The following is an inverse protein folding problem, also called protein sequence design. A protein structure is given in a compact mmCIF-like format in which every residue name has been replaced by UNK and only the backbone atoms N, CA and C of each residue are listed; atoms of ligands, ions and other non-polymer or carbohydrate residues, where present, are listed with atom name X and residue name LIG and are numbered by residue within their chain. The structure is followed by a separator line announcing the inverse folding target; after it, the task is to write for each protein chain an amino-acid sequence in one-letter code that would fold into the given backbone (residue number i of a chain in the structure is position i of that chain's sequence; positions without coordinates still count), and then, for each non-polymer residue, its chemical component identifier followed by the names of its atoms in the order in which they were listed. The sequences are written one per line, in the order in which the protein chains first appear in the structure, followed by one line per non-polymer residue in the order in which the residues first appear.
data_IF_812537772471
#
_entry.id   IF_812537772471
#
_cell.length_a   1.000
_cell.length_b   1.000
_cell.length_c   1.000
_cell.angle_alpha   90.00
_cell.angle_beta   90.00
_cell.angle_gamma   90.00
#
_symmetry.space_group_name_H-M   'P 1'
#
loop_
_entity.id
_entity.type
_entity.pdbx_description
1 polymer ?
#
# COMPACT_ATOMS: atom_id res chain seq x y z
N UNK A 1 -1.38 -18.62 -59.58
CA UNK A 1 -0.62 -19.39 -59.18
C UNK A 1 0.35 -19.11 -57.80
N UNK A 2 1.35 -18.34 -58.59
CA UNK A 2 3.13 -18.42 -57.57
C UNK A 2 2.40 -17.58 -56.00
N UNK A 3 1.21 -16.79 -56.06
CA UNK A 3 1.00 -16.42 -54.56
C UNK A 3 0.55 -16.90 -53.85
N UNK A 4 -0.09 -17.80 -54.48
CA UNK A 4 -1.11 -19.06 -53.09
C UNK A 4 -0.05 -19.89 -52.98
N UNK A 5 0.77 -20.58 -53.47
CA UNK A 5 2.15 -21.49 -53.59
C UNK A 5 2.75 -20.63 -52.06
N UNK A 6 3.02 -19.31 -52.06
CA UNK A 6 3.42 -18.65 -51.10
C UNK A 6 2.87 -18.70 -49.78
N UNK A 7 1.45 -18.01 -49.83
CA UNK A 7 0.70 -18.09 -49.32
C UNK A 7 0.31 -19.62 -48.28
N UNK A 8 0.39 -20.70 -48.77
CA UNK A 8 0.15 -22.06 -48.42
C UNK A 8 1.80 -22.16 -47.70
N UNK A 9 2.72 -21.83 -48.15
CA UNK A 9 4.15 -22.58 -47.12
C UNK A 9 4.53 -21.58 -46.28
N UNK A 10 3.52 -20.36 -46.35
CA UNK A 10 4.28 -18.75 -45.17
C UNK A 10 2.95 -19.74 -43.90
N UNK A 11 2.27 -20.03 -44.28
CA UNK A 11 1.13 -20.99 -43.50
C UNK A 11 1.46 -22.08 -42.86
N UNK A 12 1.92 -22.80 -43.59
CA UNK A 12 2.60 -24.30 -43.19
C UNK A 12 4.21 -23.98 -42.51
N UNK A 13 4.93 -23.50 -42.68
CA UNK A 13 6.46 -22.78 -41.75
C UNK A 13 5.31 -21.84 -40.25
N UNK A 14 4.13 -21.36 -40.47
CA UNK A 14 4.17 -20.39 -38.80
C UNK A 14 3.51 -21.84 -38.34
N UNK A 15 2.29 -22.98 -38.88
CA UNK A 15 1.97 -23.59 -38.03
C UNK A 15 2.94 -24.61 -37.34
N UNK A 16 4.36 -25.07 -37.99
CA UNK A 16 5.22 -26.12 -37.41
C UNK A 16 5.97 -25.22 -36.78
N UNK A 17 6.01 -23.94 -36.35
CA UNK A 17 7.23 -23.17 -35.83
C UNK A 17 5.66 -22.87 -34.42
N UNK A 18 4.77 -23.14 -34.90
CA UNK A 18 3.62 -23.31 -33.21
C UNK A 18 3.41 -24.52 -32.44
N UNK A 19 3.50 -25.43 -33.52
CA UNK A 19 4.20 -26.49 -32.75
C UNK A 19 4.88 -27.13 -31.77
N UNK A 20 6.52 -26.43 -32.47
CA UNK A 20 7.31 -26.11 -31.82
C UNK A 20 7.65 -25.66 -30.67
N UNK A 21 6.76 -24.47 -30.47
CA UNK A 21 6.48 -23.54 -29.34
C UNK A 21 5.67 -24.33 -28.54
N UNK A 22 5.27 -25.43 -28.31
CA UNK A 22 3.98 -25.53 -27.48
C UNK A 22 5.00 -26.51 -26.28
N UNK A 23 6.22 -27.40 -26.49
CA UNK A 23 6.90 -27.86 -25.99
C UNK A 23 8.18 -26.68 -25.11
N UNK A 24 8.00 -25.68 -25.64
CA UNK A 24 9.04 -24.81 -24.99
C UNK A 24 8.52 -24.55 -23.73
N UNK A 25 9.14 -24.50 -22.73
CA UNK A 25 8.89 -23.24 -21.62
C UNK A 25 9.64 -22.57 -21.21
N UNK A 26 9.24 -21.66 -20.89
CA UNK A 26 10.04 -20.52 -20.51
C UNK A 26 11.31 -20.07 -19.57
N UNK A 27 12.27 -19.69 -19.41
CA UNK A 27 13.41 -19.67 -18.63
C UNK A 27 12.91 -19.97 -16.98
N UNK A 28 11.95 -19.05 -16.70
CA UNK A 28 11.69 -19.24 -15.01
C UNK A 28 10.74 -20.10 -14.43
N UNK A 29 10.77 -20.81 -15.35
CA UNK A 29 9.81 -22.55 -15.57
C UNK A 29 10.66 -23.02 -14.09
N UNK A 30 10.27 -23.54 -13.60
CA UNK A 30 10.69 -24.82 -12.61
C UNK A 30 10.06 -25.90 -13.01
N UNK A 31 10.29 -27.55 -13.25
CA UNK A 31 9.75 -28.73 -13.03
C UNK A 31 10.20 -28.98 -11.62
N UNK A 32 10.86 -28.01 -11.12
CA UNK A 32 10.85 -29.17 -9.86
C UNK A 32 9.96 -29.26 -8.95
N UNK A 33 10.01 -30.22 -7.68
CA UNK A 33 8.60 -30.36 -6.82
C UNK A 33 8.68 -28.55 -5.93
N UNK A 34 9.74 -28.39 -5.45
CA UNK A 34 9.71 -26.91 -5.01
C UNK A 34 10.58 -26.00 -5.64
N UNK A 35 10.70 -24.94 -5.11
CA UNK A 35 11.29 -23.89 -5.52
C UNK A 35 12.94 -24.06 -5.00
N UNK A 36 12.85 -23.87 -3.94
CA UNK A 36 14.05 -24.32 -3.00
C UNK A 36 13.77 -25.85 -2.67
N UNK A 37 14.97 -26.58 -2.89
CA UNK A 37 15.00 -28.10 -2.50
C UNK A 37 15.35 -28.27 -1.12
N UNK A 38 14.42 -29.12 -0.63
CA UNK A 38 13.87 -29.60 0.77
C UNK A 38 13.01 -28.69 1.42
N UNK A 39 12.45 -27.12 0.88
CA UNK A 39 11.67 -26.14 1.22
C UNK A 39 10.30 -26.70 1.14
N UNK A 40 9.28 -26.76 1.32
CA UNK A 40 7.57 -26.78 1.01
C UNK A 40 7.46 -25.34 0.25
N UNK A 41 6.88 -25.55 -0.74
CA UNK A 41 6.63 -23.82 -1.45
C UNK A 41 5.81 -23.01 -0.47
N UNK A 42 4.78 -24.02 0.43
CA UNK A 42 3.54 -23.07 0.83
C UNK A 42 4.41 -22.71 2.16
N UNK A 43 5.84 -23.13 2.92
CA UNK A 43 6.44 -22.96 4.03
C UNK A 43 7.52 -21.68 3.31
N UNK A 44 8.14 -21.89 2.21
CA UNK A 44 8.83 -20.84 1.58
C UNK A 44 7.94 -19.65 1.19
N UNK A 45 6.51 -19.72 1.15
CA UNK A 45 5.56 -18.70 0.79
C UNK A 45 5.19 -17.65 2.16
N UNK A 46 5.96 -18.40 3.18
CA UNK A 46 5.25 -17.88 4.45
C UNK A 46 6.88 -17.50 5.37
N UNK A 47 7.77 -18.11 5.32
CA UNK A 47 9.03 -17.94 5.57
C UNK A 47 10.30 -16.44 5.22
N UNK A 48 9.46 -16.89 3.58
CA UNK A 48 10.48 -16.13 2.76
C UNK A 48 10.58 -13.93 3.08
N UNK A 49 8.84 -14.16 3.35
CA UNK A 49 8.27 -12.52 3.36
C UNK A 49 9.00 -12.05 4.72
N UNK A 50 9.16 -13.09 6.14
CA UNK A 50 9.94 -12.46 7.15
C UNK A 50 11.23 -12.21 7.41
N UNK A 51 11.99 -13.16 5.97
CA UNK A 51 13.19 -12.92 5.76
C UNK A 51 13.59 -11.64 5.40
N UNK A 52 12.77 -11.35 4.34
CA UNK A 52 12.60 -9.91 3.63
C UNK A 52 12.70 -8.82 4.35
N UNK A 53 11.52 -8.85 5.14
CA UNK A 53 11.02 -7.61 5.74
C UNK A 53 12.35 -7.26 6.80
N UNK A 54 13.16 -8.25 7.60
CA UNK A 54 14.22 -8.21 8.41
C UNK A 54 15.34 -8.05 7.85
N UNK A 55 15.41 -8.85 6.26
CA UNK A 55 16.88 -7.93 5.42
C UNK A 55 16.67 -6.61 5.01
N UNK A 56 15.37 -6.26 4.64
CA UNK A 56 15.11 -4.46 4.39
C UNK A 56 14.71 -3.14 5.51
N UNK A 57 14.67 -4.03 6.53
CA UNK A 57 14.85 -3.57 7.55
C UNK A 57 16.29 -2.94 8.18
N UNK A 58 16.91 -3.95 8.53
CA UNK A 58 18.15 -3.98 8.44
C UNK A 58 19.25 -2.91 7.58
N UNK A 59 18.72 -3.32 6.01
CA UNK A 59 19.16 -2.73 5.62
C UNK A 59 19.37 -0.84 5.31
N UNK A 60 17.76 -0.62 5.66
CA UNK A 60 17.52 1.24 6.29
C UNK A 60 18.39 1.38 7.43
N UNK A 61 17.89 0.52 8.31
CA UNK A 61 18.96 0.55 9.86
C UNK A 61 20.34 0.84 9.65
N UNK A 62 21.25 0.01 8.65
CA UNK A 62 22.60 0.04 8.37
C UNK A 62 22.76 1.63 7.78
N UNK A 63 22.01 2.42 6.83
CA UNK A 63 21.86 3.57 6.59
C UNK A 63 21.84 4.56 7.69
N UNK A 64 20.80 4.41 8.40
CA UNK A 64 20.56 5.19 9.79
C UNK A 64 21.65 5.20 10.74
N UNK A 65 22.77 4.15 10.96
CA UNK A 65 23.71 4.28 11.79
C UNK A 65 24.88 4.58 10.62
N UNK A 66 25.28 4.35 9.67
CA UNK A 66 26.17 4.29 8.95
C UNK A 66 26.11 6.30 8.45
N UNK A 67 25.15 6.46 8.00
CA UNK A 67 24.95 8.45 8.03
C UNK A 67 25.98 8.43 6.76
N UNK A 68 26.18 7.99 6.04
CA UNK A 68 26.83 7.84 4.54
C UNK A 68 26.37 9.49 3.88
N UNK A 69 27.13 10.30 3.95
CA UNK A 69 27.09 11.66 2.91
C UNK A 69 26.12 11.77 1.94
N UNK A 70 26.49 10.60 0.92
CA UNK A 70 25.86 10.57 -0.37
C UNK A 70 23.76 10.13 -0.02
N UNK A 71 23.86 9.53 1.26
CA UNK A 71 22.47 8.89 1.13
C UNK A 71 21.56 9.62 2.40
N UNK A 72 22.36 10.85 3.44
CA UNK A 72 21.39 11.67 3.93
C UNK A 72 20.95 12.73 3.65
N UNK A 73 21.51 13.29 2.21
CA UNK A 73 20.58 14.25 1.51
C UNK A 73 19.07 13.45 1.27
N UNK A 74 18.48 12.28 1.29
CA UNK A 74 17.53 11.38 0.92
C UNK A 74 16.70 11.51 1.93
N UNK A 75 17.32 11.48 3.37
CA UNK A 75 16.91 11.21 4.81
C UNK A 75 15.87 11.92 4.55
N UNK A 76 14.30 12.00 5.72
CA UNK A 76 13.63 13.05 5.25
C UNK A 76 13.71 13.40 6.92
N UNK A 77 14.01 12.84 7.90
CA UNK A 77 14.13 13.04 9.40
C UNK A 77 15.10 12.89 10.16
N UNK A 78 15.86 13.43 10.49
CA UNK A 78 17.00 13.56 11.62
C UNK A 78 16.94 12.44 12.47
N UNK A 79 18.13 11.31 12.68
CA UNK A 79 17.73 9.95 14.03
C UNK A 79 17.31 10.48 15.36
N UNK A 80 17.47 11.88 15.51
CA UNK A 80 16.90 12.70 17.00
C UNK A 80 15.57 12.52 17.05
N UNK A 81 15.08 12.81 16.02
CA UNK A 81 13.55 13.26 15.58
C UNK A 81 12.67 11.45 15.78
N UNK A 82 13.29 10.77 14.80
CA UNK A 82 12.90 9.21 15.31
C UNK A 82 12.76 8.86 16.52
N UNK A 83 13.39 9.21 17.53
CA UNK A 83 13.38 8.75 18.38
C UNK A 83 13.21 9.96 20.00
N UNK A 84 12.68 11.11 19.35
CA UNK A 84 12.32 11.93 20.64
C UNK A 84 10.58 11.97 20.21
N UNK A 85 9.96 11.69 19.10
CA UNK A 85 8.83 12.03 18.62
C UNK A 85 7.77 10.83 18.35
N UNK A 86 8.38 9.69 18.65
CA UNK A 86 7.99 8.76 18.82
C UNK A 86 7.24 7.91 20.36
N UNK A 87 6.00 7.93 20.20
CA UNK A 87 5.44 7.73 21.74
C UNK A 87 5.83 5.92 22.03
N UNK A 88 6.86 5.24 21.39
CA UNK A 88 6.73 3.86 21.36
C UNK A 88 8.46 3.73 21.65
N UNK A 89 9.15 2.21 21.88
CA UNK A 89 10.13 2.50 21.92
C UNK A 89 10.24 1.39 20.73
N UNK A 90 11.80 1.37 20.43
CA UNK A 90 12.22 -0.15 18.98
C UNK A 90 11.88 -0.96 19.49
N UNK A 91 12.42 -1.80 21.46
CA UNK A 91 12.26 -2.64 21.58
C UNK A 91 10.76 -3.47 21.91
N UNK A 92 9.87 -2.33 22.03
CA UNK A 92 8.25 -2.81 21.65
C UNK A 92 7.91 -2.94 20.83
N UNK A 93 8.37 -1.88 19.50
CA UNK A 93 8.44 -2.31 18.01
C UNK A 93 8.67 -3.82 17.45
N UNK A 94 9.68 -4.15 17.70
CA UNK A 94 10.26 -5.07 17.12
C UNK A 94 9.80 -6.37 18.19
N UNK A 95 9.20 -6.51 19.35
CA UNK A 95 7.97 -7.54 19.85
C UNK A 95 7.01 -7.77 19.51
N UNK A 96 6.09 -6.26 19.18
CA UNK A 96 4.86 -6.71 18.58
C UNK A 96 5.05 -6.88 16.92
N UNK A 97 6.14 -6.47 16.20
CA UNK A 97 6.21 -7.49 14.71
C UNK A 97 6.86 -8.80 14.73
N UNK A 98 7.24 -9.20 15.77
CA UNK A 98 7.34 -10.83 16.04
C UNK A 98 6.09 -11.36 16.52
N UNK A 99 4.85 -10.76 17.27
CA UNK A 99 3.55 -11.50 17.44
C UNK A 99 2.88 -11.14 16.10
N UNK A 100 3.11 -9.96 15.55
CA UNK A 100 2.35 -9.93 14.16
C UNK A 100 3.06 -11.02 13.17
N UNK A 101 4.48 -10.87 13.01
CA UNK A 101 4.61 -12.77 12.11
C UNK A 101 4.13 -13.62 12.63
N UNK A 102 4.24 -14.02 13.86
CA UNK A 102 3.35 -15.43 14.45
C UNK A 102 2.21 -15.43 14.05
N UNK A 103 1.18 -14.57 13.71
CA UNK A 103 -0.56 -14.38 13.48
C UNK A 103 -0.18 -14.52 12.15
N UNK A 104 0.83 -13.50 11.32
CA UNK A 104 1.07 -13.83 10.07
C UNK A 104 0.49 -15.51 9.42
N UNK A 105 1.63 -16.06 10.08
CA UNK A 105 2.02 -17.72 9.96
C UNK A 105 0.94 -18.23 10.49
N UNK A 106 -0.04 -17.99 11.33
CA UNK A 106 -0.40 -18.72 11.50
C UNK A 106 -1.48 -19.15 10.61
N UNK A 107 -2.54 -17.67 10.18
CA UNK A 107 -3.09 -17.04 9.36
C UNK A 107 -2.67 -18.02 7.98
N UNK A 108 -1.39 -17.84 7.37
CA UNK A 108 -1.24 -18.25 6.11
C UNK A 108 -1.40 -19.88 6.27
N UNK A 109 -0.61 -20.61 7.50
CA UNK A 109 -0.81 -21.93 7.37
C UNK A 109 -2.26 -22.71 7.37
N UNK A 110 -3.07 -22.21 7.56
CA UNK A 110 -4.54 -22.41 7.67
C UNK A 110 -5.36 -22.32 6.32
N UNK A 111 -4.98 -21.20 5.43
CA UNK A 111 -5.50 -20.66 4.82
C UNK A 111 -4.74 -21.12 3.07
N UNK A 112 -3.85 -21.41 3.18
CA UNK A 112 -2.67 -21.45 1.52
C UNK A 112 -2.89 -23.20 1.07
N UNK A 113 -2.86 -22.98 0.11
CA UNK A 113 -3.01 -24.59 -0.47
C UNK A 113 -1.73 -25.17 -0.04
N UNK A 114 -1.98 -26.87 0.44
CA UNK A 114 -0.76 -27.33 0.48
C UNK A 114 0.27 -27.88 -0.99
N UNK A 115 1.28 -28.92 -0.45
CA UNK A 115 1.88 -29.12 -1.66
C UNK A 115 1.76 -29.67 -2.63
N UNK A 116 0.38 -30.47 -2.15
CA UNK A 116 -0.07 -31.48 -3.32
C UNK A 116 -0.60 -30.43 -4.82
N UNK A 117 -1.55 -29.41 -4.04
CA UNK A 117 -2.48 -28.63 -5.24
C UNK A 117 -1.01 -27.63 -5.73
N UNK A 118 0.00 -27.13 -5.28
CA UNK A 118 1.21 -26.84 -5.88
C UNK A 118 1.62 -27.53 -6.77
N UNK A 119 2.27 -28.78 -6.95
CA UNK A 119 2.39 -29.53 -7.47
C UNK A 119 1.32 -30.11 -8.42
N UNK A 120 0.23 -29.96 -8.60
CA UNK A 120 -1.11 -30.44 -10.00
C UNK A 120 -0.94 -28.91 -10.49
N UNK A 121 -0.70 -28.13 -9.71
CA UNK A 121 -0.48 -26.71 -10.82
C UNK A 121 1.18 -26.72 -11.40
N UNK A 122 2.08 -27.39 -10.72
CA UNK A 122 3.48 -27.22 -11.51
C UNK A 122 3.54 -28.54 -12.47
N UNK A 123 3.48 -29.54 -12.20
CA UNK A 123 2.74 -30.63 -13.65
C UNK A 123 1.49 -30.90 -14.44
N UNK A 124 0.67 -29.67 -14.18
CA UNK A 124 -0.42 -30.06 -15.22
C UNK A 124 -0.46 -30.07 -16.54
N UNK A 125 -0.98 -30.05 -17.00
CA UNK A 125 -1.31 -30.17 -18.65
C UNK A 125 -1.00 -28.89 -19.42
N UNK A 126 0.17 -28.14 -19.44
CA UNK A 126 0.66 -26.80 -19.88
C UNK A 126 0.67 -26.91 -21.46
N UNK A 127 0.80 -28.05 -22.26
CA UNK A 127 0.67 -28.00 -23.59
C UNK A 127 -0.87 -27.96 -23.90
N UNK A 128 -2.11 -28.87 -23.05
CA UNK A 128 -3.12 -29.09 -23.38
C UNK A 128 -3.95 -27.86 -23.22
N UNK A 129 -3.52 -26.78 -21.90
CA UNK A 129 -4.39 -25.51 -21.84
C UNK A 129 -3.65 -24.89 -22.76
N UNK A 130 -2.33 -24.61 -22.94
CA UNK A 130 -2.14 -23.91 -24.39
C UNK A 130 -2.85 -23.97 -25.63
N UNK A 131 -3.18 -25.30 -26.06
CA UNK A 131 -3.81 -25.72 -27.18
C UNK A 131 -5.33 -25.44 -26.88
N UNK A 132 -5.87 -25.58 -25.78
CA UNK A 132 -7.35 -24.60 -25.28
C UNK A 132 -7.47 -23.47 -25.56
N UNK A 133 -6.53 -22.52 -25.02
CA UNK A 133 -6.50 -21.15 -25.40
C UNK A 133 -6.44 -20.93 -26.60
N UNK A 134 -5.80 -21.44 -27.40
CA UNK A 134 -5.08 -21.30 -28.86
C UNK A 134 -6.56 -21.21 -29.70
N UNK A 135 -7.47 -22.37 -29.42
CA UNK A 135 -8.61 -22.74 -30.15
C UNK A 135 -9.87 -21.54 -29.69
N UNK A 136 -9.45 -20.87 -28.32
CA UNK A 136 -10.60 -19.95 -27.30
C UNK A 136 -9.94 -18.73 -28.51
N UNK A 137 -8.78 -18.37 -28.33
CA UNK A 137 -8.09 -16.99 -28.76
C UNK A 137 -8.75 -17.67 -30.80
N UNK A 138 -8.88 -18.13 -31.65
CA UNK A 138 -9.00 -18.35 -32.84
C UNK A 138 -10.88 -18.08 -32.73
N UNK A 139 -11.40 -18.90 -31.83
CA UNK A 139 -13.20 -18.93 -31.50
C UNK A 139 -13.27 -17.61 -31.64
N UNK A 140 -13.02 -16.87 -30.28
CA UNK A 140 -13.54 -15.47 -30.27
C UNK A 140 -13.30 -14.23 -31.28
N UNK A 141 -11.78 -14.47 -31.66
CA UNK A 141 -10.99 -13.76 -32.68
C UNK A 141 -11.69 -13.75 -34.12
N UNK A 142 -11.68 -14.63 -34.68
CA UNK A 142 -13.36 -15.30 -35.50
C UNK A 142 -14.40 -14.53 -35.46
N UNK A 143 -15.23 -14.83 -34.38
CA UNK A 143 -16.29 -14.05 -33.93
C UNK A 143 -16.48 -12.31 -34.21
N UNK A 144 -15.57 -11.95 -33.63
CA UNK A 144 -15.47 -10.58 -33.16
C UNK A 144 -14.85 -9.75 -34.47
N UNK A 145 -14.06 -10.14 -35.55
CA UNK A 145 -13.30 -9.82 -36.47
C UNK A 145 -13.30 -10.33 -38.12
N UNK A 146 -14.25 -11.79 -37.92
CA UNK A 146 -14.45 -12.61 -38.73
C UNK A 146 -12.90 -13.44 -39.59
N UNK A 147 -13.36 -14.29 -40.03
CA UNK A 147 -12.00 -15.28 -40.42
C UNK A 147 -11.00 -14.36 -41.42
N UNK A 148 -11.31 -13.43 -42.10
CA UNK A 148 -10.45 -13.17 -42.79
C UNK A 148 -9.37 -12.13 -42.18
N UNK A 149 -10.19 -11.39 -41.22
CA UNK A 149 -9.29 -10.38 -40.26
C UNK A 149 -8.40 -10.85 -39.19
N UNK A 150 -8.86 -12.41 -38.79
CA UNK A 150 -8.95 -13.00 -37.58
C UNK A 150 -7.01 -13.33 -37.28
N UNK A 151 -6.38 -13.43 -38.06
CA UNK A 151 -4.63 -13.64 -38.28
C UNK A 151 -4.08 -12.28 -38.24
N UNK A 152 -4.32 -11.17 -38.81
CA UNK A 152 -3.97 -10.16 -38.90
C UNK A 152 -4.16 -9.30 -37.29
N UNK A 153 -5.71 -9.66 -36.88
CA UNK A 153 -5.55 -9.20 -35.23
C UNK A 153 -4.90 -9.62 -34.29
N UNK A 154 -4.66 -10.87 -34.32
CA UNK A 154 -3.73 -11.87 -33.93
C UNK A 154 -2.37 -11.43 -33.91
N UNK A 155 -1.99 -10.88 -35.08
CA UNK A 155 -0.60 -10.77 -34.93
C UNK A 155 -0.16 -9.46 -34.31
N UNK A 156 -1.57 -8.55 -34.65
CA UNK A 156 -1.18 -7.09 -34.18
C UNK A 156 -1.33 -7.17 -32.58
N UNK A 157 -1.97 -7.91 -31.83
CA UNK A 157 -2.28 -8.15 -30.34
C UNK A 157 -1.25 -8.65 -29.74
N UNK A 158 -0.76 -9.77 -30.54
CA UNK A 158 0.32 -10.56 -29.65
C UNK A 158 1.55 -11.48 -30.44
N UNK A 159 2.08 -10.43 -31.32
CA UNK A 159 2.84 -10.23 -32.25
C UNK A 159 3.11 -11.66 -32.99
N UNK A 160 2.07 -12.48 -33.10
CA UNK A 160 2.22 -13.56 -34.22
C UNK A 160 0.74 -13.70 -34.88
N UNK A 161 0.65 -14.34 -35.84
CA UNK A 161 0.21 -14.81 -36.87
C UNK A 161 -0.93 -16.08 -36.41
N UNK A 162 -0.25 -16.65 -35.53
CA UNK A 162 -0.37 -17.94 -35.27
C UNK A 162 -0.62 -17.92 -34.02
N UNK A 163 -2.11 -18.88 -33.62
CA UNK A 163 -2.68 -18.98 -32.57
C UNK A 163 -2.07 -19.58 -31.77
N UNK A 164 -1.44 -20.86 -31.87
CA UNK A 164 -0.66 -21.44 -30.92
C UNK A 164 0.55 -20.53 -30.02
N UNK A 165 1.09 -19.96 -30.96
CA UNK A 165 2.36 -19.06 -30.43
C UNK A 165 2.27 -18.05 -29.58
N UNK A 166 0.96 -17.17 -29.99
CA UNK A 166 0.30 -16.15 -29.19
C UNK A 166 -0.12 -16.79 -27.61
N UNK A 167 -1.52 -17.84 -27.93
CA UNK A 167 -1.78 -18.50 -26.82
C UNK A 167 -0.24 -19.19 -26.10
N UNK A 168 0.53 -19.78 -26.42
CA UNK A 168 1.75 -19.94 -25.04
C UNK A 168 2.21 -18.72 -24.56
N UNK A 169 2.06 -17.52 -25.55
CA UNK A 169 3.14 -16.20 -25.01
C UNK A 169 2.16 -15.94 -23.83
N UNK A 170 0.93 -15.88 -24.34
CA UNK A 170 -0.29 -15.56 -23.25
C UNK A 170 -0.37 -16.43 -21.89
N UNK A 171 -0.46 -17.68 -22.20
CA UNK A 171 -0.46 -18.68 -20.84
C UNK A 171 1.11 -18.45 -20.35
N UNK A 172 1.94 -18.01 -20.72
CA UNK A 172 3.39 -17.90 -20.11
C UNK A 172 3.56 -16.38 -19.29
N UNK A 173 3.28 -15.23 -20.49
CA UNK A 173 3.83 -14.36 -19.76
C UNK A 173 2.07 -13.39 -19.37
N UNK A 174 1.58 -13.62 -20.36
CA UNK A 174 0.04 -12.63 -20.60
C UNK A 174 -0.55 -12.78 -19.04
N UNK A 175 -1.12 -14.06 -18.83
CA UNK A 175 -1.95 -14.51 -17.99
C UNK A 175 -1.35 -13.95 -17.02
N UNK A 176 -0.03 -14.45 -16.43
CA UNK A 176 0.26 -13.94 -14.81
C UNK A 176 0.74 -12.98 -14.77
N UNK A 177 1.02 -11.98 -15.96
CA UNK A 177 1.16 -10.55 -15.76
C UNK A 177 0.08 -9.63 -15.37
N UNK A 178 -0.67 -10.44 -16.41
CA UNK A 178 -2.50 -9.93 -15.83
C UNK A 178 -2.88 -10.20 -14.35
N UNK A 179 -2.44 -11.69 -13.36
CA UNK A 179 -2.92 -11.77 -12.25
C UNK A 179 -2.08 -10.95 -11.29
N UNK A 180 -0.74 -10.53 -11.51
CA UNK A 180 -0.02 -9.89 -10.45
C UNK A 180 -0.56 -8.21 -10.33
N UNK A 181 -0.92 -7.96 -11.70
CA UNK A 181 -1.45 -6.30 -11.82
C UNK A 181 -3.07 -6.40 -11.33
N UNK A 182 -3.84 -7.47 -11.85
CA UNK A 182 -4.53 -7.63 -10.85
C UNK A 182 -5.03 -7.64 -9.12
N UNK A 183 -3.79 -8.49 -8.85
CA UNK A 183 -3.66 -8.82 -7.27
C UNK A 183 -2.93 -7.31 -6.98
N UNK A 184 -2.11 -6.48 -7.16
CA UNK A 184 -1.79 -5.52 -6.91
C UNK A 184 -3.06 -4.39 -6.76
N UNK A 185 -3.52 -4.75 -7.46
CA UNK A 185 -4.63 -3.79 -7.61
C UNK A 185 -5.99 -4.17 -6.60
N UNK A 186 -6.25 -5.31 -6.55
CA UNK A 186 -6.92 -6.02 -4.50
C UNK A 186 -6.60 -5.53 -3.86
N UNK A 187 -5.22 -5.49 -3.66
CA UNK A 187 -4.38 -5.48 -2.40
C UNK A 187 -4.45 -3.76 -2.18
N UNK A 188 -4.80 -3.04 -3.07
CA UNK A 188 -4.58 -1.31 -2.97
C UNK A 188 -5.90 -1.00 -2.63
N UNK A 189 -7.01 -1.71 -3.34
CA UNK A 189 -7.99 -1.36 -2.61
C UNK A 189 -9.29 -1.63 -1.35
N UNK A 190 -8.32 -3.16 -1.00
CA UNK A 190 -8.74 -3.67 0.15
C UNK A 190 -7.72 -2.40 1.05
N UNK A 191 -6.74 -2.54 1.16
CA UNK A 191 -5.80 -1.62 2.10
C UNK A 191 -5.96 -0.17 2.29
N UNK A 192 -6.42 0.17 1.04
CA UNK A 192 -6.95 2.00 0.90
C UNK A 192 -8.42 2.25 1.67
N UNK A 193 -9.24 0.77 1.74
CA UNK A 193 -10.65 1.01 1.89
C UNK A 193 -10.59 0.60 3.57
N UNK A 194 -10.33 -0.15 4.14
CA UNK A 194 -9.78 -0.47 5.26
C UNK A 194 -8.92 0.90 5.70
N UNK A 195 -8.05 1.37 5.47
CA UNK A 195 -6.73 1.96 6.26
C UNK A 195 -8.01 3.60 6.27
N UNK A 196 -8.45 4.24 5.46
CA UNK A 196 -9.34 4.77 5.34
C UNK A 196 -10.25 4.70 6.27
N UNK A 197 -11.50 3.62 6.45
CA UNK A 197 -12.31 3.49 7.39
C UNK A 197 -11.37 3.41 8.73
N UNK A 198 -10.19 3.02 8.83
CA UNK A 198 -9.89 3.13 10.57
C UNK A 198 -9.45 4.60 10.87
N UNK A 199 -9.49 5.53 9.82
CA UNK A 199 -8.92 7.02 10.09
C UNK A 199 -10.25 7.63 10.74
N UNK A 200 -11.66 7.49 9.62
CA UNK A 200 -12.84 7.91 9.55
C UNK A 200 -13.81 7.26 10.30
N UNK A 201 -13.62 6.06 11.52
CA UNK A 201 -14.07 6.01 12.12
C UNK A 201 -13.31 6.07 13.52
N UNK A 202 -13.85 7.37 14.62
CA UNK A 202 -13.30 7.09 15.56
C UNK A 202 -13.09 6.18 17.02
N UNK A 203 -13.89 5.22 16.20
CA UNK A 203 -13.99 3.72 17.09
C UNK A 203 -12.69 3.12 17.02
N UNK A 204 -12.77 3.18 15.20
CA UNK A 204 -11.30 2.03 14.67
C UNK A 204 -9.97 2.81 15.00
N UNK A 205 -10.14 4.18 15.08
CA UNK A 205 -8.74 4.76 15.30
C UNK A 205 -8.28 4.95 16.36
N UNK A 206 -9.13 5.07 17.67
CA UNK A 206 -8.89 4.96 18.72
C UNK A 206 -8.40 3.33 19.23
N UNK A 207 -9.17 2.94 19.17
CA UNK A 207 -8.70 1.36 19.60
C UNK A 207 -7.97 0.45 18.91
N UNK A 208 -7.73 0.34 17.43
CA UNK A 208 -6.77 0.20 16.35
C UNK A 208 -5.52 1.00 15.67
N UNK A 209 -6.03 1.95 14.82
CA UNK A 209 -5.22 2.07 14.04
C UNK A 209 -4.36 3.43 14.68
N UNK A 210 -4.59 4.23 16.11
CA UNK A 210 -3.76 5.16 16.80
C UNK A 210 -2.88 3.92 17.07
N UNK A 211 -2.37 2.85 17.28
CA UNK A 211 -1.14 2.17 17.92
C UNK A 211 -0.16 2.25 16.89
N UNK A 212 -0.09 2.37 15.60
CA UNK A 212 0.16 2.43 14.44
C UNK A 212 1.05 3.83 14.65
N UNK A 213 0.07 4.74 14.46
CA UNK A 213 0.29 6.23 14.58
C UNK A 213 0.96 6.89 15.77
N UNK A 214 1.57 5.77 16.86
CA UNK A 214 2.70 6.31 18.16
C UNK A 214 3.69 6.28 17.41
N UNK A 215 4.27 5.59 15.62
CA UNK A 215 5.66 5.67 15.57
C UNK A 215 5.26 7.22 14.01
N UNK A 216 5.30 8.18 15.11
CA UNK A 216 5.33 9.54 14.30
C UNK A 216 5.74 9.99 13.19
N UNK A 217 7.13 9.63 13.13
CA UNK A 217 8.18 9.63 12.21
C UNK A 217 8.48 8.01 11.88
N UNK A 218 7.82 7.48 10.42
CA UNK A 218 7.86 6.11 10.69
C UNK A 218 9.44 6.09 10.00
N UNK A 219 9.69 4.49 10.38
CA UNK A 219 11.38 3.90 10.40
C UNK A 219 10.99 2.53 10.08
N UNK A 220 11.89 1.88 9.43
CA UNK A 220 11.64 0.37 8.47
C UNK A 220 11.51 -0.68 9.36
N UNK A 221 11.47 -0.92 10.54
CA UNK A 221 10.59 -2.06 11.54
C UNK A 221 9.35 -0.97 12.43
N UNK A 222 9.26 0.28 11.88
CA UNK A 222 7.72 0.09 12.28
C UNK A 222 6.53 -0.20 11.02
N UNK A 223 7.03 -0.67 10.01
CA UNK A 223 6.45 -1.23 9.02
C UNK A 223 5.25 -2.24 8.86
N UNK A 224 5.55 -3.15 10.05
CA UNK A 224 4.23 -4.27 10.22
C UNK A 224 4.00 -3.87 11.99
N UNK A 225 4.41 -2.56 12.74
CA UNK A 225 3.70 -2.06 13.85
C UNK A 225 2.12 -1.75 13.94
N UNK A 226 1.50 -2.82 13.99
CA UNK A 226 -0.01 -2.69 13.79
C UNK A 226 -0.58 -3.16 14.99
N UNK A 227 -1.70 -2.67 15.12
CA UNK A 227 -2.02 -3.78 15.99
C UNK A 227 -2.55 -5.09 15.77
N UNK A 228 -1.98 -6.06 16.39
CA UNK A 228 -2.47 -7.95 15.61
C UNK A 228 -3.89 -7.66 15.13
N UNK A 229 -5.41 -7.63 15.16
CA UNK A 229 -6.23 -7.30 14.85
C UNK A 229 -6.51 -6.45 13.11
N UNK A 230 -5.81 -5.47 13.22
CA UNK A 230 -5.34 -4.57 12.16
C UNK A 230 -4.73 -4.71 11.32
N UNK A 231 -3.17 -5.07 11.63
CA UNK A 231 -2.84 -6.11 10.61
C UNK A 231 -2.85 -7.51 9.81
N UNK A 232 -3.91 -8.07 10.65
CA UNK A 232 -4.29 -9.65 10.29
C UNK A 232 -5.50 -8.92 8.80
N UNK A 233 -6.44 -8.18 9.20
CA UNK A 233 -7.17 -7.70 8.53
C UNK A 233 -6.63 -6.60 7.08
N UNK A 234 -5.54 -5.73 7.46
CA UNK A 234 -5.09 -5.51 6.50
C UNK A 234 -3.91 -5.84 5.88
N UNK A 235 -2.88 -6.45 6.62
CA UNK A 235 -2.04 -7.21 5.77
C UNK A 235 -2.34 -8.68 5.39
N UNK A 236 -2.28 -9.46 6.15
CA UNK A 236 -3.12 -10.99 6.34
C UNK A 236 -3.97 -11.16 5.28
N UNK A 237 -5.26 -10.68 5.63
CA UNK A 237 -6.35 -11.17 5.02
C UNK A 237 -6.14 -10.36 3.44
N UNK A 238 -5.70 -8.83 3.32
CA UNK A 238 -5.66 -8.58 2.49
C UNK A 238 -4.41 -9.03 0.75
N UNK A 239 -2.80 -9.86 1.57
CA UNK A 239 -2.58 -10.83 1.06
C UNK A 239 -3.08 -12.22 0.48
N UNK A 240 -4.13 -12.61 1.15
CA UNK A 240 -4.66 -13.82 0.94
C UNK A 240 -5.73 -13.76 -0.28
N UNK A 241 -6.59 -12.40 -0.29
CA UNK A 241 -7.75 -11.93 -1.21
C UNK A 241 -7.22 -11.90 -2.52
N UNK A 242 -6.22 -11.10 -2.27
CA UNK A 242 -5.14 -10.91 -3.44
C UNK A 242 -4.45 -11.95 -4.47
N UNK A 243 -4.53 -12.79 -3.64
CA UNK A 243 -3.66 -13.78 -3.97
C UNK A 243 -5.02 -14.69 -4.54
N UNK A 244 -6.22 -14.80 -3.58
CA UNK A 244 -7.02 -16.08 -3.96
C UNK A 244 -8.12 -15.01 -5.15
N UNK A 245 -8.35 -13.62 -5.31
CA UNK A 245 -9.03 -13.15 -6.49
C UNK A 245 -8.33 -13.14 -7.41
N UNK A 246 -7.06 -13.32 -7.74
CA UNK A 246 -6.29 -13.27 -9.21
C UNK A 246 -6.11 -14.82 -9.40
N UNK A 247 -6.19 -15.97 -8.66
CA UNK A 247 -6.14 -17.16 -9.42
C UNK A 247 -4.13 -17.33 -9.26
N UNK A 248 -3.75 -16.88 -8.56
CA UNK A 248 -2.38 -17.17 -8.53
C UNK A 248 -2.02 -18.73 -7.88
N UNK A 249 -0.99 -18.75 -9.08
CA UNK A 249 -0.34 -20.46 -7.73
C UNK A 249 0.44 -19.93 -6.61
N UNK A 250 0.73 -20.95 -5.84
CA UNK A 250 1.80 -20.98 -4.38
C UNK A 250 2.72 -19.92 -4.69
N UNK A 251 3.59 -20.10 -5.69
CA UNK A 251 5.12 -19.86 -6.36
C UNK A 251 4.76 -18.28 -7.15
N UNK A 252 3.47 -18.19 -7.10
CA UNK A 252 3.46 -16.81 -7.80
C UNK A 252 2.86 -16.03 -6.43
N UNK A 253 2.13 -16.76 -5.31
CA UNK A 253 1.85 -16.56 -4.05
C UNK A 253 3.60 -15.41 -3.32
N UNK A 254 4.27 -16.76 -3.28
CA UNK A 254 6.13 -16.53 -2.87
C UNK A 254 6.73 -14.75 -3.18
N UNK A 255 6.02 -14.68 -4.97
CA UNK A 255 6.49 -13.53 -5.21
C UNK A 255 5.61 -12.56 -4.87
N UNK A 256 4.36 -12.56 -5.08
CA UNK A 256 3.52 -11.54 -4.38
C UNK A 256 4.09 -10.87 -2.87
N UNK A 257 3.87 -12.08 -1.48
CA UNK A 257 3.90 -11.52 -0.68
C UNK A 257 5.39 -11.19 -0.28
N UNK A 258 6.40 -11.45 -0.73
CA UNK A 258 7.94 -11.57 -0.65
C UNK A 258 7.55 -9.73 -0.93
N UNK A 259 7.41 -9.70 -2.85
CA UNK A 259 7.27 -8.07 -2.99
C UNK A 259 6.78 -7.30 -2.10
N UNK A 260 5.33 -7.59 -1.61
CA UNK A 260 4.61 -6.95 -0.95
C UNK A 260 5.39 -6.49 0.43
N UNK A 261 5.93 -7.49 1.12
CA UNK A 261 6.78 -6.86 2.21
C UNK A 261 8.05 -5.96 2.18
N UNK A 262 8.34 -6.39 1.25
CA UNK A 262 9.81 -5.89 0.48
C UNK A 262 8.83 -4.19 0.02
N UNK A 263 8.20 -3.92 -0.26
CA UNK A 263 7.47 -2.05 -0.57
C UNK A 263 6.94 -1.64 0.88
N UNK A 264 6.00 -2.56 1.65
CA UNK A 264 5.56 -2.16 2.58
C UNK A 264 6.71 -1.45 3.64
N UNK A 265 7.84 -2.18 3.74
CA UNK A 265 9.05 -1.85 4.50
C UNK A 265 9.91 -0.80 4.10
N UNK A 266 10.04 -0.58 2.37
CA UNK A 266 10.22 0.80 1.97
C UNK A 266 9.87 1.84 1.82
N UNK A 267 8.21 1.64 2.21
CA UNK A 267 7.33 2.87 2.50
C UNK A 267 7.92 3.51 3.73
N UNK A 268 8.39 2.81 4.80
CA UNK A 268 8.11 2.99 5.87
C UNK A 268 9.92 3.44 6.15
N UNK A 269 10.90 3.55 5.10
CA UNK A 269 12.37 3.29 5.06
C UNK A 269 12.98 4.41 5.64
N UNK A 270 12.47 5.47 5.61
CA UNK A 270 12.99 7.09 6.09
C UNK A 270 13.54 7.66 5.14
N UNK A 271 13.78 7.18 3.75
CA UNK A 271 14.47 7.99 2.79
C UNK A 271 13.55 8.29 1.04
N UNK A 272 13.71 9.24 0.78
CA UNK A 272 12.94 9.66 -0.59
C UNK A 272 13.95 9.67 -1.03
N UNK A 273 14.72 8.36 -1.61
CA UNK A 273 15.81 7.94 -2.73
C UNK A 273 15.23 8.30 -4.01
N UNK A 274 16.11 9.05 -5.16
CA UNK A 274 15.59 9.46 -6.63
C UNK A 274 15.46 7.76 -7.61
N UNK A 275 14.69 7.85 -8.39
CA UNK A 275 14.65 6.39 -9.11
C UNK A 275 15.86 5.42 -9.41
N UNK A 276 16.86 6.13 -9.68
CA UNK A 276 18.24 5.52 -9.55
C UNK A 276 18.74 4.79 -8.70
N UNK A 277 18.47 4.73 -7.83
CA UNK A 277 18.90 4.51 -6.30
C UNK A 277 17.33 3.41 -5.71
N UNK A 278 16.68 3.76 -6.00
CA UNK A 278 15.18 3.14 -5.89
C UNK A 278 14.13 3.16 -7.17
N UNK A 279 14.70 2.08 -7.77
CA UNK A 279 13.77 2.05 -9.28
C UNK A 279 12.36 1.45 -9.12
N UNK A 280 12.15 1.43 -8.08
CA UNK A 280 10.66 0.55 -7.90
C UNK A 280 10.13 2.21 -8.17
N UNK A 281 10.18 3.60 -7.33
CA UNK A 281 9.69 4.43 -8.16
C UNK A 281 9.05 4.99 -9.55
N UNK A 282 9.64 3.85 -10.41
CA UNK A 282 9.23 4.55 -11.82
C UNK A 282 7.97 3.64 -12.12
N UNK A 283 7.80 2.97 -10.96
CA UNK A 283 6.32 1.59 -11.29
C UNK A 283 5.35 2.03 -10.17
N UNK A 284 6.00 2.40 -8.95
CA UNK A 284 5.13 2.74 -7.67
C UNK A 284 5.11 3.94 -7.19
N UNK A 285 4.33 4.56 -7.31
CA UNK A 285 4.38 5.74 -6.56
C UNK A 285 3.84 6.44 -5.16
N UNK A 286 3.40 4.89 -4.56
CA UNK A 286 4.03 5.54 -3.52
C UNK A 286 5.26 4.90 -2.75
N UNK A 287 5.68 5.90 -1.52
CA UNK A 287 7.19 5.39 -1.45
C UNK A 287 6.93 6.13 0.07
N UNK A 288 8.53 6.14 0.66
CA UNK A 288 8.56 6.99 2.20
C UNK A 288 7.62 8.14 2.58
N UNK A 289 8.55 9.17 1.60
CA UNK A 289 8.09 10.50 1.29
C UNK A 289 6.36 10.61 1.51
N UNK A 290 5.21 10.08 0.54
CA UNK A 290 4.10 9.67 1.00
C UNK A 290 3.49 9.43 1.50
N UNK A 291 4.08 8.44 2.34
CA UNK A 291 3.21 7.88 3.96
C UNK A 291 4.12 8.59 5.33
N UNK A 292 5.19 8.89 4.89
CA UNK A 292 5.76 10.02 6.18
C UNK A 292 4.53 11.12 6.35
N UNK A 293 4.24 11.94 4.99
CA UNK A 293 3.08 13.03 5.13
C UNK A 293 1.61 12.22 5.73
N UNK A 294 1.34 11.22 5.98
CA UNK A 294 0.31 10.42 6.01
C UNK A 294 0.62 9.96 8.09
N UNK A 295 1.62 10.07 8.30
CA UNK A 295 1.98 9.47 9.98
C UNK A 295 2.46 10.62 10.57
N UNK A 296 2.51 12.07 10.03
CA UNK A 296 2.02 13.61 10.44
C UNK A 296 0.54 13.75 10.98
N UNK A 297 0.98 14.67 12.07
CA UNK A 297 -0.77 14.68 13.06
C UNK A 297 -1.88 15.78 12.16
N UNK A 298 -1.05 16.67 11.04
CA UNK A 298 -2.00 17.27 10.15
C UNK A 298 -2.12 17.01 9.06
N UNK A 299 -1.38 15.42 8.48
CA UNK A 299 -1.96 14.56 7.66
C UNK A 299 -2.09 13.62 7.52
N UNK A 300 -2.78 13.03 8.75
CA UNK A 300 -3.60 11.82 8.86
C UNK A 300 -4.94 11.72 8.08
N UNK A 301 -5.69 12.90 7.37
CA UNK A 301 -6.63 12.65 6.59
C UNK A 301 -6.31 12.41 5.49
N UNK A 302 -5.00 12.09 4.71
CA UNK A 302 -4.47 11.95 3.21
C UNK A 302 -3.50 11.19 3.34
N UNK A 303 -3.57 10.58 1.87
CA UNK A 303 -2.70 9.78 1.69
C UNK A 303 -3.01 8.14 2.55
N UNK A 304 -3.99 7.41 2.22
CA UNK A 304 -4.56 6.07 2.81
C UNK A 304 -3.81 5.18 1.85
N UNK A 305 -3.59 5.36 0.73
CA UNK A 305 -3.51 4.12 -0.59
C UNK A 305 -2.20 3.65 -0.06
N UNK A 306 -2.16 2.30 0.13
CA UNK A 306 -0.66 1.27 -0.07
C UNK A 306 -0.88 0.16 -0.28
N UNK A 307 -0.08 -0.99 -0.79
CA UNK A 307 1.29 -0.42 -0.83
C UNK A 307 2.17 0.05 -1.77
N UNK A 308 1.33 -0.30 -3.27
CA UNK A 308 1.69 -0.23 -4.80
C UNK A 308 1.76 1.08 -5.10
N UNK A 309 0.13 1.54 -5.43
CA UNK A 309 -0.50 3.02 -6.29
C UNK A 309 -1.24 3.73 -5.36
N UNK A 310 -0.93 5.12 -5.76
CA UNK A 310 -1.78 5.99 -5.26
C UNK A 310 -3.28 6.44 -5.90
N UNK A 311 -3.78 5.74 -6.42
CA UNK A 311 -4.73 6.37 -7.07
C UNK A 311 -6.29 6.27 -6.94
N UNK A 312 -6.67 5.12 -5.53
CA UNK A 312 -7.78 5.78 -5.37
C UNK A 312 -7.75 6.90 -3.98
N UNK A 313 -6.27 7.56 -3.66
CA UNK A 313 -6.21 8.66 -2.92
C UNK A 313 -6.70 10.00 -3.87
N UNK A 314 -6.37 9.76 -5.55
CA UNK A 314 -6.71 10.49 -6.81
C UNK A 314 -7.75 10.69 -6.88
N UNK A 315 -8.59 9.35 -7.14
CA UNK A 315 -10.01 9.28 -7.29
C UNK A 315 -11.01 9.57 -6.40
N UNK A 316 -10.74 9.12 -4.66
CA UNK A 316 -11.41 9.87 -3.50
C UNK A 316 -11.03 11.50 -3.16
N UNK A 317 -10.02 11.75 -3.38
CA UNK A 317 -9.78 13.37 -3.25
C UNK A 317 -8.87 13.45 -2.03
N UNK A 318 -8.44 12.34 -1.97
CA UNK A 318 -7.29 12.22 -0.28
C UNK A 318 -6.12 12.04 -0.87
N UNK A 319 -5.62 12.98 -1.54
CA UNK A 319 -3.88 13.19 -2.14
C UNK A 319 -3.52 14.27 -1.42
N UNK A 320 -2.45 14.15 -0.79
CA UNK A 320 -1.47 15.54 -1.10
C UNK A 320 -0.06 15.26 -1.22
N UNK A 321 0.84 15.97 -1.80
CA UNK A 321 2.12 15.95 -2.29
C UNK A 321 2.73 16.60 -0.93
N UNK A 322 3.82 16.03 -0.52
CA UNK A 322 4.61 16.81 0.17
C UNK A 322 4.80 18.19 0.36
N UNK A 323 5.29 18.53 -1.06
CA UNK A 323 5.38 19.99 -0.86
C UNK A 323 3.99 20.98 -0.42
N UNK A 324 3.00 20.33 -1.18
CA UNK A 324 1.91 21.34 -1.04
C UNK A 324 1.86 20.79 1.13
N UNK A 325 1.84 20.35 0.96
CA UNK A 325 1.52 19.72 2.53
C UNK A 325 2.31 20.26 3.49
N UNK A 326 3.73 20.45 3.28
CA UNK A 326 4.55 21.47 3.47
C UNK A 326 4.39 23.12 3.49
N UNK A 327 3.87 23.20 2.20
CA UNK A 327 3.19 24.73 2.59
C UNK A 327 2.20 24.93 3.28
N UNK A 328 1.24 24.26 3.34
CA UNK A 328 -0.23 23.99 4.13
C UNK A 328 0.70 24.50 5.80
N UNK A 329 1.85 23.52 6.07
CA UNK A 329 1.97 23.29 7.52
C UNK A 329 2.38 24.63 7.77
N UNK A 330 3.74 25.50 6.98
CA UNK A 330 3.99 27.01 7.38
C UNK A 330 3.05 27.81 7.14
N UNK A 331 2.13 28.24 5.94
CA UNK A 331 1.30 29.05 6.54
C UNK A 331 0.24 28.54 7.73
N UNK A 332 -0.03 27.96 8.07
CA UNK A 332 -0.81 27.43 9.49
C UNK A 332 -0.03 27.89 10.92
N UNK A 333 1.50 27.83 10.56
CA UNK A 333 2.27 28.30 11.41
C UNK A 333 2.40 29.76 11.49
N UNK A 334 2.29 30.70 10.39
CA UNK A 334 2.65 31.97 10.07
C UNK A 334 1.62 32.38 11.15
N UNK A 335 0.23 31.91 10.61
CA UNK A 335 -0.90 31.83 10.83
C UNK A 335 -1.10 32.41 12.85
N UNK A 336 -1.08 30.84 12.96
CA UNK A 336 -0.98 31.49 14.31
C UNK A 336 0.64 31.86 15.51
N UNK A 337 1.15 32.12 14.47
CA UNK A 337 2.13 33.09 15.01
C UNK A 337 1.70 34.63 15.15
N UNK A 338 1.20 34.77 14.24
CA UNK A 338 0.77 36.58 13.88
C UNK A 338 -0.69 36.38 14.90
N UNK A 339 -1.61 35.37 15.23
CA UNK A 339 -2.42 35.69 15.56
C UNK A 339 -1.43 35.98 17.09
N UNK A 340 -1.17 35.01 18.05
CA UNK A 340 -0.61 34.93 19.18
C UNK A 340 0.44 36.48 19.31
N UNK A 341 0.84 36.86 18.21
CA UNK A 341 1.43 38.62 18.32
C UNK A 341 0.68 39.75 18.23
N UNK A 342 -0.64 39.13 17.62
CA UNK A 342 -1.71 40.59 17.73
C UNK A 342 -2.77 39.89 19.46
N UNK A 343 -2.66 39.15 20.03
CA UNK A 343 -3.26 38.75 21.21
C UNK A 343 -2.30 39.42 21.86
N UNK A 344 -0.78 39.26 21.51
CA UNK A 344 0.10 39.57 22.72
C UNK A 344 0.18 41.00 22.83
N UNK A 345 -0.16 41.96 21.69
CA UNK A 345 0.12 43.05 21.43
C UNK A 345 -1.39 43.96 22.02
N UNK A 346 -2.81 42.98 21.72
CA UNK A 346 -3.75 43.45 22.21
C UNK A 346 -4.04 43.61 23.89
N UNK A 347 -3.02 42.22 24.76
CA UNK A 347 -3.29 42.71 25.95
C UNK A 347 -2.11 43.97 26.83
N UNK A 348 -0.84 43.96 25.74
CA UNK A 348 0.17 45.27 25.80
C UNK A 348 -0.21 46.27 25.80
N UNK A 349 -1.61 46.38 25.00
CA UNK A 349 -2.35 47.84 24.67
C UNK A 349 -3.03 48.05 26.08
N UNK A 350 -3.51 47.14 25.98
CA UNK A 350 -5.12 46.75 27.77
C UNK A 350 -4.20 47.47 28.51
N UNK A 351 -2.38 47.00 28.97
CA UNK A 351 -1.79 46.63 30.53
C UNK A 351 -1.26 48.56 30.16
N UNK A 352 -0.73 49.55 28.62
CA UNK A 352 -0.43 50.61 28.86
C UNK A 352 -1.55 51.72 29.01
N UNK A 353 -2.76 51.44 28.88
CA UNK A 353 -3.94 51.97 28.97
C UNK A 353 -3.72 52.25 30.66
N UNK A 354 -3.77 53.61 30.89
CA UNK A 354 -4.34 54.33 32.63
C UNK A 354 -5.53 53.18 33.17
N UNK A 355 -5.08 52.32 33.73
CA UNK A 355 -6.24 51.58 34.58
C UNK A 355 -6.17 52.14 35.99
N UNK A 356 -6.88 52.78 35.99
CA UNK A 356 -7.34 53.15 37.61
C UNK A 356 -7.67 52.27 38.54
N UNK A 357 -6.95 51.95 39.58
CA UNK A 357 -7.01 50.81 40.46
C UNK A 357 -8.55 50.49 40.32
N UNK A 358 -8.99 49.64 40.12
CA UNK A 358 -10.10 48.81 40.52
C UNK A 358 -9.45 48.44 42.24
N UNK A 359 -10.32 48.67 43.12
CA UNK A 359 -10.00 47.58 44.45
C UNK A 359 -11.07 46.50 44.18
N UNK A 360 -9.78 45.27 44.70
CA UNK A 360 -10.21 44.10 44.24
C UNK A 360 -11.11 43.85 45.63
N UNK A 361 -12.43 43.08 45.23
CA UNK A 361 -13.20 42.64 46.37
C UNK A 361 -12.57 41.91 47.59
N UNK A 362 -12.69 42.28 49.05
CA UNK A 362 -11.67 41.75 49.82
C UNK A 362 -12.51 40.69 50.27
N UNK A 363 -13.26 39.53 49.41
CA UNK A 363 -13.98 38.15 49.65
C UNK A 363 -13.61 36.67 48.24
N UNK A 364 -12.77 36.27 48.65
CA UNK A 364 -12.63 34.93 47.93
C UNK A 364 -14.00 34.23 47.22
N UNK A 365 -13.95 34.48 45.59
CA UNK A 365 -14.99 33.89 44.96
C UNK A 365 -15.47 32.58 45.68
N UNK A 366 -16.86 31.88 45.95
CA UNK A 366 -16.94 30.88 46.37
C UNK A 366 -17.21 30.16 45.21
N UNK A 367 -16.95 28.35 45.07
CA UNK A 367 -17.32 27.17 44.41
C UNK A 367 -18.27 27.79 43.20
N UNK A 368 -19.98 28.22 44.06
CA UNK A 368 -20.45 28.42 43.08
C UNK A 368 -20.28 29.30 41.92
N UNK A 369 -20.13 30.54 42.48
CA UNK A 369 -19.66 31.57 41.13
C UNK A 369 -18.65 31.07 40.12
N UNK A 370 -17.65 30.38 40.73
CA UNK A 370 -17.02 29.70 39.32
C UNK A 370 -17.72 29.38 38.18
N UNK A 371 -18.97 28.45 38.96
CA UNK A 371 -19.30 27.24 38.02
C UNK A 371 -20.36 27.88 37.10
N UNK A 372 -21.57 29.31 37.49
CA UNK A 372 -21.81 30.18 36.82
C UNK A 372 -20.73 30.89 35.66
N UNK A 373 -19.51 31.39 36.38
CA UNK A 373 -18.49 32.19 34.91
C UNK A 373 -18.04 31.16 33.92
N UNK A 374 -18.61 29.49 33.86
CA UNK A 374 -17.73 28.47 33.11
C UNK A 374 -19.08 27.80 32.02
N UNK A 375 -19.78 28.59 31.85
CA UNK A 375 -20.85 28.46 30.81
C UNK A 375 -20.53 28.71 29.52
N UNK A 376 -19.31 27.07 29.30
CA UNK A 376 -18.73 27.29 27.80
C UNK A 376 -20.47 27.57 26.55
N UNK A 377 -19.80 28.58 25.93
CA UNK A 377 -21.06 28.65 24.64
C UNK A 377 -20.97 27.48 23.69
N UNK A 378 -20.23 26.04 23.89
CA UNK A 378 -20.33 24.79 23.36
C UNK A 378 -20.63 24.15 23.74
N UNK A 379 -21.29 24.10 25.02
CA UNK A 379 -21.84 23.00 25.40
C UNK A 379 -23.40 23.69 25.94
N UNK A 380 -24.53 22.43 25.20
CA UNK A 380 -25.64 22.81 25.44
C UNK A 380 -26.30 21.47 26.58
N UNK A 381 -26.69 22.42 27.53
CA UNK A 381 -26.87 21.35 28.80
C UNK A 381 -28.57 21.31 28.87
N UNK A 382 -29.62 22.04 28.05
CA UNK A 382 -30.99 22.15 28.14
C UNK A 382 -31.81 22.07 26.52
N UNK A 383 -32.48 21.15 25.91
CA UNK A 383 -33.24 21.05 25.02
C UNK A 383 -33.74 22.43 24.20
N UNK A 384 -33.80 23.82 24.76
CA UNK A 384 -34.00 25.12 24.49
C UNK A 384 -32.85 25.89 23.94
N UNK A 385 -31.73 25.82 24.48
CA UNK A 385 -30.21 26.43 23.83
C UNK A 385 -30.15 25.10 22.66
N UNK A 386 -30.50 23.55 22.76
CA UNK A 386 -30.51 23.22 21.45
C UNK A 386 -30.96 23.77 20.03
N UNK A 387 -32.30 23.87 20.35
CA UNK A 387 -33.21 24.25 19.37
C UNK A 387 -32.88 25.63 18.73
N UNK A 388 -32.64 26.58 19.90
CA UNK A 388 -31.64 27.78 19.29
C UNK A 388 -30.85 28.02 18.34
N UNK A 389 -29.83 26.92 18.76
CA UNK A 389 -28.41 26.74 17.60
C UNK A 389 -28.75 25.85 16.65
N UNK A 390 -29.83 25.29 16.63
CA UNK A 390 -30.00 23.84 15.17
C UNK A 390 -30.22 24.74 14.45
N UNK A 391 -30.74 25.62 13.95
CA UNK A 391 -31.49 26.50 13.14
C UNK A 391 -32.80 26.08 12.77
N UNK A 392 -34.23 26.18 12.14
CA UNK A 392 -35.14 25.38 11.38
C UNK A 392 -34.31 25.40 10.40
N UNK A 393 -34.41 24.05 9.79
CA UNK A 393 -34.23 23.83 8.37
C UNK A 393 -35.70 24.26 7.82
N UNK A 394 -35.82 25.00 7.21
CA UNK A 394 -36.42 25.48 6.04
C UNK A 394 -35.82 24.27 4.95
#
# INVERSE_FOLDING_TARGET
MASFATATAANITASTAGLAKLSEMPFYFQSQPSVIPGISDKYLSLGLPIVIYWATSLFYHALDILQLPYTERYRLHEPEEVTKRNRVSVTRVIVMVFVQQLIQTIFGLVLLDDDAVGLQQTFADHQGKILQLASQLRHYTTLAFGAQWQPTVTRLAFGSQDANQAAWWLYWWGIPVAQFWFAFFVMDAWQYTLHRAFHESRFLYRNFHSHHHRLYVPYAFGALYNHPVEGLLLDSAGAALSHAAALMTVRQGILLFTFSTLKTVADHGGYAFPWYLDPLHLVFPNCAEYHDVHHQMTGLRYNYSQPFFVHFDVLFGTRISAEKFQKMKKLAENKRASEKAESTAAITASTNGSATPKTLPEHDAKPADIVDALKDPLITTDETSYAAKAGVST
#
